data_IF_323982619259
#
_entry.id   IF_323982619259
#
_cell.length_a   1.000
_cell.length_b   1.000
_cell.length_c   1.000
_cell.angle_alpha   90.00
_cell.angle_beta   90.00
_cell.angle_gamma   90.00
#
_symmetry.space_group_name_H-M   'P 1'
#
loop_
_entity.id
_entity.type
_entity.pdbx_description
1 polymer ?
#
# COMPACT_ATOMS: atom_id res chain seq x y z
N UNK A 1 -30.35 4.85 14.56
CA UNK A 1 -29.10 5.77 13.95
C UNK A 1 -27.65 5.95 13.88
N UNK A 2 -26.90 5.58 12.40
CA UNK A 2 -25.35 6.14 12.73
C UNK A 2 -24.48 6.50 14.27
N UNK A 3 -23.72 5.81 14.47
CA UNK A 3 -22.49 5.62 15.34
C UNK A 3 -21.81 6.44 14.51
N UNK A 4 -21.66 7.86 15.01
CA UNK A 4 -20.19 8.59 14.43
C UNK A 4 -18.77 8.28 15.10
N UNK A 5 -18.28 7.39 14.65
CA UNK A 5 -16.59 7.26 14.86
C UNK A 5 -16.00 8.33 14.29
N UNK A 6 -15.28 8.85 15.65
CA UNK A 6 -14.22 9.64 15.07
C UNK A 6 -13.25 9.96 14.07
N UNK A 7 -14.32 10.66 12.90
CA UNK A 7 -13.13 10.82 12.01
C UNK A 7 -11.93 11.48 11.90
N UNK A 8 -10.65 10.97 12.64
CA UNK A 8 -9.51 12.13 12.50
C UNK A 8 -9.32 12.06 11.00
N UNK A 9 -9.37 13.44 10.98
CA UNK A 9 -9.29 14.04 9.08
C UNK A 9 -7.91 13.10 8.79
N UNK A 10 -8.07 12.46 7.36
CA UNK A 10 -6.84 11.89 7.03
C UNK A 10 -5.96 13.69 6.29
N UNK A 11 -4.68 13.53 7.04
CA UNK A 11 -3.66 14.49 6.86
C UNK A 11 -3.69 14.03 5.60
N UNK A 12 -3.37 15.27 4.50
CA UNK A 12 -3.66 15.21 3.38
C UNK A 12 -2.09 15.47 2.49
N UNK A 13 -1.49 15.49 3.69
CA UNK A 13 0.11 15.05 3.02
C UNK A 13 0.65 13.66 2.95
N UNK A 14 0.96 12.79 2.19
CA UNK A 14 0.95 11.76 1.70
C UNK A 14 2.31 11.18 2.08
N UNK A 15 3.59 12.16 2.46
CA UNK A 15 4.48 12.46 2.83
C UNK A 15 4.80 11.96 4.25
N UNK A 16 4.13 12.61 5.19
CA UNK A 16 3.53 12.16 6.42
C UNK A 16 2.62 10.88 7.29
N UNK A 17 2.44 10.56 5.87
CA UNK A 17 1.58 8.76 6.33
C UNK A 17 2.78 7.98 5.76
N UNK A 18 3.74 8.40 5.07
CA UNK A 18 4.81 7.41 4.80
C UNK A 18 6.14 7.39 6.17
N UNK A 19 6.07 8.62 6.10
CA UNK A 19 7.23 8.71 7.60
C UNK A 19 6.19 8.19 8.66
N UNK A 20 5.81 8.05 9.18
CA UNK A 20 4.73 7.48 10.12
C UNK A 20 4.58 5.83 9.50
N UNK A 21 4.05 5.83 8.69
CA UNK A 21 4.68 3.81 8.18
C UNK A 21 5.94 3.69 8.17
N UNK A 22 7.48 4.54 8.12
CA UNK A 22 8.65 3.97 8.28
C UNK A 22 9.06 4.01 9.56
N UNK A 23 8.28 4.81 10.59
CA UNK A 23 8.43 4.48 11.94
C UNK A 23 7.76 3.60 12.82
N UNK A 24 7.20 2.69 11.43
CA UNK A 24 6.31 1.50 12.41
C UNK A 24 6.81 0.37 11.50
N UNK A 25 8.01 -0.16 11.27
CA UNK A 25 8.56 -1.03 10.42
C UNK A 25 7.40 -1.68 9.65
N UNK A 26 7.55 -0.99 8.61
CA UNK A 26 6.65 -1.81 7.38
C UNK A 26 7.36 -2.62 6.90
N UNK A 27 7.79 -3.80 7.28
CA UNK A 27 8.29 -4.90 6.54
C UNK A 27 7.50 -5.25 5.70
N UNK A 28 6.80 -4.97 4.98
CA UNK A 28 6.25 -4.92 3.55
C UNK A 28 7.10 -5.02 2.21
N UNK A 29 7.42 -6.12 2.32
CA UNK A 29 8.10 -6.49 0.69
C UNK A 29 7.87 -5.26 -0.36
N UNK A 30 9.26 -4.71 -0.47
CA UNK A 30 9.32 -3.41 -1.36
C UNK A 30 8.41 -3.85 -3.28
N UNK A 31 8.23 -5.54 -3.05
CA UNK A 31 7.75 -5.95 -4.81
C UNK A 31 6.26 -6.02 -4.56
N UNK A 32 5.91 -5.98 -3.07
CA UNK A 32 4.38 -6.15 -2.82
C UNK A 32 3.86 -4.49 -2.99
N UNK A 33 4.63 -3.63 -2.62
CA UNK A 33 4.36 -2.17 -2.53
C UNK A 33 4.37 -1.91 -3.73
N UNK A 34 5.39 -2.52 -4.33
CA UNK A 34 5.66 -1.87 -6.21
C UNK A 34 4.08 -2.52 -7.06
N UNK A 35 3.91 -3.59 -6.50
CA UNK A 35 2.62 -4.42 -7.19
C UNK A 35 1.47 -3.37 -7.43
N UNK A 36 1.46 -2.94 -5.86
CA UNK A 36 0.20 -1.91 -5.53
C UNK A 36 0.17 -0.57 -5.74
N UNK A 37 1.10 -0.31 -6.32
CA UNK A 37 1.14 1.12 -6.97
C UNK A 37 1.12 0.80 -8.71
N UNK A 38 1.36 -0.13 -9.20
CA UNK A 38 1.20 -0.56 -10.37
C UNK A 38 -0.37 -0.91 -10.67
N UNK A 39 -1.01 -1.32 -9.93
CA UNK A 39 -2.04 -1.40 -9.76
C UNK A 39 -3.14 -0.36 -9.99
N UNK A 40 -2.40 0.89 -9.06
CA UNK A 40 -3.05 2.00 -8.95
C UNK A 40 -3.20 2.62 -10.08
N UNK A 41 -1.93 2.00 -10.40
CA UNK A 41 -1.16 3.45 -12.21
C UNK A 41 -2.55 2.81 -13.01
N UNK A 42 -3.26 1.19 -13.12
CA UNK A 42 -4.38 1.00 -14.30
C UNK A 42 -3.03 0.39 -14.89
N UNK A 43 -1.08 -0.11 -14.77
CA UNK A 43 -1.04 -1.03 -15.13
C UNK A 43 -1.24 -2.78 -14.79
N UNK A 44 -1.91 -3.43 -15.06
CA UNK A 44 -2.08 -4.65 -15.09
C UNK A 44 -1.07 -5.35 -15.09
N UNK A 45 -1.15 -5.43 -16.41
CA UNK A 45 0.25 -6.38 -16.95
C UNK A 45 1.48 -6.63 -16.37
N UNK A 46 2.08 -5.47 -15.66
CA UNK A 46 3.44 -4.93 -15.29
C UNK A 46 3.15 -5.65 -13.33
N UNK A 47 2.01 -4.88 -13.01
CA UNK A 47 1.90 -5.83 -11.50
C UNK A 47 1.32 -6.98 -11.35
N UNK A 48 0.99 -8.12 -12.17
CA UNK A 48 0.76 -8.91 -12.50
C UNK A 48 2.45 -9.99 -12.52
N UNK A 49 2.87 -9.59 -13.22
CA UNK A 49 4.28 -9.97 -13.45
C UNK A 49 5.26 -9.44 -12.07
N UNK A 50 4.85 -8.60 -11.32
CA UNK A 50 5.61 -8.93 -9.94
C UNK A 50 5.25 -9.05 -9.19
N UNK A 51 3.58 -9.72 -8.95
CA UNK A 51 3.42 -10.68 -8.42
C UNK A 51 3.12 -12.25 -8.39
N UNK A 52 3.69 -12.56 -9.63
CA UNK A 52 4.36 -13.53 -9.72
C UNK A 52 5.86 -13.87 -9.12
N UNK A 53 6.58 -12.81 -9.19
CA UNK A 53 7.86 -13.24 -8.14
C UNK A 53 7.72 -12.84 -6.86
N UNK A 54 6.92 -12.41 -6.15
CA UNK A 54 6.77 -12.60 -4.60
C UNK A 54 5.84 -13.67 -4.35
N UNK A 55 5.73 -14.45 -5.48
CA UNK A 55 4.47 -15.42 -5.11
C UNK A 55 4.83 -16.97 -4.43
N UNK A 56 4.41 -16.92 -3.31
CA UNK A 56 5.57 -18.28 -2.51
C UNK A 56 5.28 -19.60 -3.47
N UNK A 57 6.38 -20.28 -3.20
CA UNK A 57 6.69 -21.53 -4.19
C UNK A 57 5.96 -22.41 -3.07
N UNK A 58 5.38 -23.23 -3.21
CA UNK A 58 4.90 -24.52 -2.43
C UNK A 58 4.78 -25.28 -3.17
#
# INVERSE_FOLDING_TARGET
>A
MANRRSSSRPNRNPQLRLEQCWLHECDIDPLILRARLLRHQGRRAMALAVEQEVQPMF
#
